data_IF_525260600005
#
_entry.id   IF_525260600005
#
_cell.length_a   1.000
_cell.length_b   1.000
_cell.length_c   1.000
_cell.angle_alpha   90.00
_cell.angle_beta   90.00
_cell.angle_gamma   90.00
#
_symmetry.space_group_name_H-M   'P 1'
#
loop_
_entity.id
_entity.type
_entity.pdbx_description
1 polymer ?
#
# COMPACT_ATOMS: atom_id res chain seq x y z
N UNK A 1 -16.24 -29.50 -30.96
CA UNK A 1 -17.59 -29.10 -30.30
C UNK A 1 -16.72 -27.54 -29.26
N UNK A 2 -17.94 -26.37 -29.55
CA UNK A 2 -16.78 -25.12 -29.07
C UNK A 2 -16.98 -25.51 -27.55
N UNK A 3 -16.60 -24.37 -27.09
CA UNK A 3 -16.23 -24.81 -25.55
C UNK A 3 -16.22 -22.71 -25.18
N UNK A 4 -16.78 -22.66 -23.85
CA UNK A 4 -17.13 -21.27 -23.52
C UNK A 4 -16.30 -21.10 -22.46
N UNK A 5 -15.92 -19.92 -21.93
CA UNK A 5 -14.84 -19.57 -20.90
C UNK A 5 -15.53 -19.38 -19.56
N UNK A 6 -15.88 -19.44 -18.44
CA UNK A 6 -16.69 -19.04 -17.75
C UNK A 6 -15.61 -18.63 -16.04
N UNK A 7 -15.50 -17.24 -15.74
CA UNK A 7 -14.76 -16.96 -14.63
C UNK A 7 -15.71 -17.10 -13.21
N UNK A 8 -15.44 -18.25 -12.49
CA UNK A 8 -15.79 -18.17 -11.48
C UNK A 8 -15.03 -17.57 -9.83
N UNK A 9 -15.84 -16.82 -9.48
CA UNK A 9 -15.22 -15.88 -8.00
C UNK A 9 -14.68 -17.42 -7.20
N UNK A 10 -14.04 -17.55 -6.76
CA UNK A 10 -13.11 -18.86 -5.46
C UNK A 10 -13.94 -17.95 -4.08
N UNK A 11 -12.99 -16.94 -4.05
CA UNK A 11 -13.35 -15.88 -2.68
C UNK A 11 -12.87 -14.66 -2.39
N UNK A 12 -12.69 -13.67 -1.78
CA UNK A 12 -12.35 -12.68 -1.25
C UNK A 12 -11.72 -12.97 0.16
N UNK A 13 -10.48 -12.52 -0.20
CA UNK A 13 -9.89 -11.88 1.26
C UNK A 13 -9.24 -10.60 1.30
N UNK A 14 -9.19 -10.30 2.94
CA UNK A 14 -8.57 -8.67 2.87
C UNK A 14 -7.44 -8.92 3.85
N UNK A 15 -6.46 -8.54 4.17
CA UNK A 15 -5.61 -8.34 5.42
C UNK A 15 -5.03 -6.97 5.54
N UNK A 16 -4.68 -6.41 6.64
CA UNK A 16 -3.71 -5.14 7.06
C UNK A 16 -2.57 -5.67 7.68
N UNK A 17 -1.34 -4.73 6.57
CA UNK A 17 0.21 -4.70 7.31
C UNK A 17 0.42 -2.93 7.78
N UNK A 18 0.80 -3.46 9.24
CA UNK A 18 1.53 -2.38 9.66
C UNK A 18 2.97 -2.01 9.53
N UNK A 19 3.03 -0.82 8.82
CA UNK A 19 4.30 -0.52 8.35
C UNK A 19 5.38 0.66 9.46
N UNK A 20 6.06 0.49 9.76
CA UNK A 20 6.43 1.47 10.95
C UNK A 20 8.20 1.51 10.95
N UNK A 21 8.62 2.96 10.34
CA UNK A 21 9.76 3.36 9.91
C UNK A 21 10.15 4.49 10.28
N UNK A 22 11.41 4.41 10.44
CA UNK A 22 12.15 6.18 10.89
C UNK A 22 12.46 7.02 9.66
N UNK A 23 12.07 8.28 9.39
CA UNK A 23 12.22 9.14 8.03
C UNK A 23 12.98 9.76 9.01
N UNK A 24 14.23 10.60 7.95
CA UNK A 24 15.08 11.90 8.39
C UNK A 24 14.87 12.93 6.80
N UNK A 25 14.45 13.75 6.98
CA UNK A 25 14.16 15.18 6.21
C UNK A 25 15.54 15.72 5.76
N UNK A 26 16.23 15.98 4.46
CA UNK A 26 17.14 17.24 4.23
C UNK A 26 16.85 18.30 4.99
N UNK A 27 15.86 18.35 4.87
CA UNK A 27 15.30 20.04 5.32
C UNK A 27 14.96 19.98 6.06
N UNK A 28 14.68 21.14 7.58
CA UNK A 28 13.54 20.39 8.41
C UNK A 28 12.59 20.89 8.36
N UNK A 29 11.51 20.45 9.24
CA UNK A 29 9.81 20.04 8.92
C UNK A 29 9.35 21.28 9.90
N UNK A 30 8.66 22.18 9.72
CA UNK A 30 8.28 23.23 10.63
C UNK A 30 6.23 22.90 10.62
N UNK A 31 6.01 22.66 9.64
CA UNK A 31 4.52 22.08 9.07
C UNK A 31 4.49 21.16 8.46
N UNK A 32 3.77 19.64 8.47
CA UNK A 32 2.91 18.79 7.47
C UNK A 32 2.04 19.48 7.28
N UNK A 33 1.93 19.67 5.28
CA UNK A 33 0.74 20.34 5.03
C UNK A 33 0.20 18.94 4.24
N UNK A 34 0.61 17.89 3.74
CA UNK A 34 -0.15 16.96 3.09
C UNK A 34 1.36 15.48 3.10
N UNK A 35 0.37 14.62 3.49
CA UNK A 35 0.58 13.16 3.00
C UNK A 35 0.14 12.21 1.91
N UNK A 36 0.87 12.16 0.91
CA UNK A 36 0.03 11.16 -0.47
C UNK A 36 0.85 9.65 -0.16
N UNK A 37 0.33 9.11 -0.23
CA UNK A 37 0.20 7.74 -0.52
C UNK A 37 -0.30 6.69 -1.58
N UNK A 38 0.78 6.28 -2.49
CA UNK A 38 0.20 5.56 -3.41
C UNK A 38 0.89 4.16 -3.25
N UNK A 39 -0.23 3.17 -3.16
CA UNK A 39 0.29 1.59 -2.99
C UNK A 39 0.20 0.87 -4.73
N UNK A 40 0.92 0.10 -4.73
CA UNK A 40 1.12 -0.45 -6.14
C UNK A 40 0.99 -2.14 -5.67
N UNK A 41 0.36 -3.09 -6.06
CA UNK A 41 0.93 -4.45 -5.49
C UNK A 41 1.41 -5.21 -7.16
N UNK A 42 2.73 -4.90 -6.60
CA UNK A 42 4.01 -5.36 -8.30
C UNK A 42 3.64 -7.07 -7.69
N UNK A 43 3.88 -7.62 -7.07
CA UNK A 43 3.23 -9.25 -7.36
C UNK A 43 2.14 -10.06 -7.13
N UNK A 44 1.50 -11.00 -7.61
CA UNK A 44 0.49 -11.60 -6.83
C UNK A 44 0.57 -13.26 -6.73
N UNK A 45 0.85 -14.18 -6.44
CA UNK A 45 0.56 -15.23 -6.01
C UNK A 45 -0.30 -16.46 -6.00
N UNK A 46 -1.31 -17.52 -6.59
CA UNK A 46 -2.15 -17.92 -5.68
C UNK A 46 -1.46 -19.31 -5.53
N UNK A 47 -1.73 -19.64 -3.94
CA UNK A 47 -1.29 -21.09 -3.38
C UNK A 47 -2.70 -21.42 -2.64
N UNK A 48 -2.93 -23.02 -2.56
CA UNK A 48 -3.75 -23.60 -1.64
C UNK A 48 -4.55 -22.94 -0.45
N UNK A 49 -5.41 -22.60 -0.36
CA UNK A 49 -6.28 -21.62 0.29
C UNK A 49 -5.67 -20.28 0.55
N UNK A 50 -4.52 -19.15 0.09
CA UNK A 50 -3.88 -18.43 0.60
C UNK A 50 -3.47 -17.69 -1.01
N UNK A 51 -3.38 -16.33 -0.97
CA UNK A 51 -2.74 -15.62 -1.57
C UNK A 51 -1.23 -14.88 -1.43
N UNK A 52 -0.19 -15.19 -1.70
CA UNK A 52 1.05 -14.26 -1.28
C UNK A 52 1.30 -13.13 -2.54
N UNK A 53 1.62 -11.88 -1.80
CA UNK A 53 1.69 -10.63 -2.86
C UNK A 53 3.13 -10.04 -2.72
N UNK A 54 3.29 -9.07 -3.46
CA UNK A 54 4.29 -8.09 -2.80
C UNK A 54 4.14 -7.01 -3.50
N UNK A 55 4.38 -5.58 -2.68
CA UNK A 55 3.94 -4.63 -3.52
C UNK A 55 4.78 -3.19 -2.80
N UNK A 56 4.82 -2.43 -3.36
CA UNK A 56 5.52 -1.00 -2.98
C UNK A 56 4.58 -0.05 -2.74
N UNK A 57 4.76 0.85 -1.59
CA UNK A 57 3.64 2.14 -1.27
C UNK A 57 4.89 2.82 -1.54
N UNK A 58 4.84 4.05 -2.50
CA UNK A 58 5.09 5.34 -3.06
C UNK A 58 4.69 6.72 -1.63
N UNK A 59 5.55 7.04 -0.42
CA UNK A 59 4.66 7.92 0.00
C UNK A 59 5.49 9.66 -0.46
N UNK A 60 4.65 10.74 -0.51
CA UNK A 60 4.95 11.91 -0.54
C UNK A 60 4.26 12.82 0.36
N UNK A 61 6.02 13.52 1.20
CA UNK A 61 5.16 14.02 2.05
C UNK A 61 5.47 16.02 1.60
N UNK A 62 4.82 16.53 1.53
CA UNK A 62 4.13 18.00 1.59
C UNK A 62 4.76 18.77 2.65
N UNK A 63 5.42 19.81 2.90
CA UNK A 63 5.52 20.66 4.26
C UNK A 63 6.16 21.68 4.06
N UNK A 64 5.88 22.89 4.88
CA UNK A 64 6.87 23.87 5.44
C UNK A 64 8.30 23.88 5.95
N UNK A 65 8.85 24.46 5.39
CA UNK A 65 10.01 24.99 5.82
C UNK A 65 10.35 26.05 7.17
N UNK A 66 11.12 25.95 8.51
CA UNK A 66 11.18 26.93 9.24
C UNK A 66 11.58 28.32 8.24
N UNK A 67 10.71 29.45 9.25
CA UNK A 67 11.07 30.52 8.17
C UNK A 67 12.35 31.47 8.66
N UNK A 68 13.19 32.02 7.09
CA UNK A 68 14.03 32.10 6.79
C UNK A 68 14.26 33.82 7.69
N UNK A 69 15.41 34.06 7.46
CA UNK A 69 15.69 35.79 8.19
C UNK A 69 15.03 36.64 7.32
N UNK A 70 14.05 36.27 5.83
CA UNK A 70 13.10 36.56 5.72
C UNK A 70 11.22 36.42 5.91
N UNK A 71 11.68 35.46 7.27
CA UNK A 71 10.31 35.77 8.06
C UNK A 71 9.35 34.49 7.29
N UNK A 72 9.28 34.32 5.92
CA UNK A 72 8.53 33.44 5.27
C UNK A 72 9.62 31.74 5.40
N UNK A 73 8.41 30.78 5.18
CA UNK A 73 9.12 29.63 4.95
C UNK A 73 8.31 28.98 3.53
N UNK A 74 9.31 28.14 3.27
CA UNK A 74 9.18 27.58 1.43
C UNK A 74 8.15 26.44 1.82
N UNK A 75 7.73 25.94 0.66
CA UNK A 75 6.86 24.33 0.58
C UNK A 75 8.13 23.39 -0.13
N UNK A 76 8.55 22.65 0.71
CA UNK A 76 9.33 21.58 0.66
C UNK A 76 8.67 20.12 0.08
N UNK A 77 9.25 19.08 -0.53
CA UNK A 77 8.66 17.92 -0.59
C UNK A 77 9.68 16.86 -0.27
N UNK A 78 9.43 15.53 0.28
CA UNK A 78 9.87 14.41 0.53
C UNK A 78 9.38 12.97 0.31
N UNK A 79 10.37 12.43 -0.55
CA UNK A 79 9.70 11.27 -1.54
C UNK A 79 10.14 9.82 -0.91
N UNK A 80 9.65 8.81 -0.38
CA UNK A 80 9.86 7.29 0.26
C UNK A 80 9.35 6.25 -0.43
N UNK A 81 9.96 5.46 -1.09
CA UNK A 81 9.58 4.19 -1.72
C UNK A 81 9.56 2.83 -0.53
N UNK A 82 8.58 2.28 -0.05
CA UNK A 82 8.80 1.04 0.50
C UNK A 82 7.75 -0.10 0.27
N UNK A 83 9.11 -1.08 0.17
CA UNK A 83 8.54 -2.61 -0.41
C UNK A 83 7.69 -3.15 0.95
N UNK A 84 6.78 -4.20 1.27
CA UNK A 84 6.06 -4.97 1.62
C UNK A 84 5.73 -5.73 1.06
N UNK A 85 5.04 -6.82 1.90
CA UNK A 85 4.70 -8.32 1.62
C UNK A 85 3.65 -8.70 2.15
N UNK A 86 2.98 -9.64 1.77
CA UNK A 86 2.04 -10.22 2.88
C UNK A 86 1.21 -11.56 2.28
N UNK A 87 0.19 -12.37 2.95
CA UNK A 87 -0.86 -12.96 1.93
C UNK A 87 -1.81 -12.79 2.86
N UNK A 88 -2.87 -13.16 2.00
CA UNK A 88 -4.33 -13.39 2.36
C UNK A 88 -4.94 -14.50 2.29
N UNK A 89 -5.81 -14.93 3.17
CA UNK A 89 -6.17 -16.21 3.50
C UNK A 89 -7.52 -16.39 2.32
N UNK A 90 -7.28 -16.80 1.32
CA UNK A 90 -8.91 -17.02 0.28
C UNK A 90 -9.39 -18.92 0.51
N UNK A 91 -9.99 -19.57 1.24
CA UNK A 91 -10.36 -20.68 1.34
C UNK A 91 -10.81 -20.92 -0.02
N UNK A 92 -10.48 -22.31 -0.68
CA UNK A 92 -10.90 -23.08 -2.06
C UNK A 92 -9.47 -22.54 -2.97
N UNK A 93 -8.63 -21.46 -2.87
CA UNK A 93 -7.80 -20.70 -3.85
C UNK A 93 -6.77 -22.11 -4.26
N UNK A 94 -6.92 -22.12 -5.83
CA UNK A 94 -5.37 -23.10 -5.94
C UNK A 94 -4.34 -22.73 -7.11
N UNK A 95 -3.38 -23.18 -7.03
CA UNK A 95 -2.71 -22.69 -8.19
C UNK A 95 -3.24 -22.73 -9.71
N UNK A 96 -2.67 -21.88 -10.22
CA UNK A 96 -3.21 -21.57 -11.45
C UNK A 96 -4.72 -20.15 -11.31
N UNK A 97 -5.62 -20.55 -10.84
CA UNK A 97 -6.35 -19.54 -10.28
C UNK A 97 -5.66 -18.01 -10.31
N UNK A 98 -6.35 -17.04 -10.90
CA UNK A 98 -6.34 -15.62 -11.78
C UNK A 98 -6.63 -14.99 -9.76
N UNK A 99 -5.58 -14.11 -9.73
CA UNK A 99 -5.69 -12.76 -8.92
C UNK A 99 -5.85 -11.51 -9.29
N UNK A 100 -6.78 -11.08 -8.58
CA UNK A 100 -7.87 -9.49 -9.28
C UNK A 100 -7.13 -8.95 -7.53
N UNK A 101 -6.57 -7.69 -7.96
CA UNK A 101 -6.42 -6.91 -6.71
C UNK A 101 -7.93 -6.15 -7.06
N UNK A 102 -8.57 -6.22 -5.26
CA UNK A 102 -9.66 -4.96 -5.14
C UNK A 102 -9.66 -3.94 -4.61
N UNK A 103 -9.01 -4.19 -3.94
CA UNK A 103 -8.22 -2.77 -3.16
C UNK A 103 -6.60 -3.17 -2.37
N UNK A 104 -6.47 -1.74 -2.74
CA UNK A 104 -4.77 -1.81 -1.86
C UNK A 104 -4.58 -0.37 -1.83
N UNK A 105 -4.33 0.08 -0.56
CA UNK A 105 -4.81 1.45 -0.27
C UNK A 105 -4.17 1.76 1.18
N UNK A 106 -3.89 2.99 1.83
CA UNK A 106 -3.55 3.19 3.00
C UNK A 106 -4.41 4.45 3.30
N UNK A 107 -5.36 3.32 4.63
CA UNK A 107 -6.09 4.12 5.86
C UNK A 107 -5.90 4.93 6.42
N UNK A 108 -7.15 5.89 7.11
CA UNK A 108 -7.06 6.99 8.02
C UNK A 108 -6.01 6.82 9.46
N UNK A 109 -5.60 6.03 9.27
CA UNK A 109 -4.95 4.84 10.47
C UNK A 109 -2.98 5.15 10.15
N UNK A 110 -2.56 6.49 9.93
CA UNK A 110 -1.24 7.12 9.95
C UNK A 110 -1.07 8.10 10.99
N UNK A 111 0.43 7.87 10.88
CA UNK A 111 0.68 8.46 12.32
C UNK A 111 2.22 9.16 11.91
N UNK A 112 2.87 10.33 11.67
CA UNK A 112 3.95 10.93 11.88
C UNK A 112 4.61 11.89 12.79
N UNK A 113 5.14 10.63 14.42
CA UNK A 113 5.51 11.37 15.28
C UNK A 113 7.01 12.07 15.05
N UNK A 114 6.95 13.49 15.27
CA UNK A 114 8.51 14.25 15.49
C UNK A 114 9.33 13.51 16.68
N UNK A 115 10.71 13.33 15.84
CA UNK A 115 11.63 13.15 17.64
C UNK A 115 11.41 14.46 17.94
N UNK A 116 11.24 15.62 18.46
CA UNK A 116 11.34 16.61 18.77
C UNK A 116 10.12 17.71 18.30
N UNK A 117 9.97 18.83 19.12
CA UNK A 117 9.17 19.90 18.62
C UNK A 117 9.88 20.56 17.36
N UNK A 118 9.03 21.25 16.11
CA UNK A 118 9.31 21.44 15.48
C UNK A 118 10.06 22.63 15.53
N UNK A 119 11.16 22.82 14.73
CA UNK A 119 11.15 22.68 13.89
C UNK A 119 12.30 21.34 14.09
N UNK A 120 11.93 19.88 13.21
CA UNK A 120 12.11 19.12 13.25
C UNK A 120 12.92 18.40 12.09
N UNK A 121 14.26 17.35 12.26
CA UNK A 121 14.93 16.43 10.74
C UNK A 121 14.25 14.70 10.71
N UNK A 122 13.98 14.55 11.95
CA UNK A 122 13.36 13.59 12.17
C UNK A 122 12.13 12.85 12.62
N UNK A 123 11.64 12.23 12.08
CA UNK A 123 10.30 11.19 12.56
C UNK A 123 10.30 10.04 12.69
N UNK A 124 9.06 9.28 13.41
CA UNK A 124 8.76 7.92 13.39
C UNK A 124 7.43 8.22 12.50
N UNK A 125 7.62 7.09 11.64
CA UNK A 125 6.02 6.90 11.44
C UNK A 125 5.85 5.84 11.55
N UNK A 126 3.99 5.61 11.16
CA UNK A 126 3.10 4.19 11.31
C UNK A 126 2.42 4.27 10.34
N UNK A 127 2.22 3.95 9.30
CA UNK A 127 0.78 3.45 8.87
C UNK A 127 0.41 2.15 8.42
N UNK A 128 -1.05 1.98 8.24
CA UNK A 128 -1.21 0.42 7.97
C UNK A 128 -2.10 0.14 6.29
N UNK A 129 -1.33 -0.89 5.58
CA UNK A 129 -1.78 -0.75 4.46
C UNK A 129 -2.76 -2.00 3.96
N UNK A 130 -4.04 -1.69 3.78
CA UNK A 130 -5.20 -2.03 3.28
C UNK A 130 -5.03 -2.99 2.11
N UNK A 131 -4.98 -4.14 2.19
CA UNK A 131 -5.02 -5.03 0.72
C UNK A 131 -6.29 -6.30 0.71
N UNK A 132 -6.82 -6.21 -0.39
CA UNK A 132 -7.89 -6.80 -0.43
C UNK A 132 -7.73 -7.64 -2.03
N UNK A 133 -8.02 -9.13 -2.18
CA UNK A 133 -7.61 -10.04 -3.64
C UNK A 133 -8.95 -10.67 -3.28
N UNK A 134 -9.05 -10.35 -4.51
CA UNK A 134 -10.18 -11.59 -5.10
C UNK A 134 -9.36 -12.96 -5.83
N UNK A 135 -9.97 -13.68 -5.49
CA UNK A 135 -9.26 -15.33 -6.05
C UNK A 135 -10.32 -15.43 -7.69
N UNK A 136 -10.12 -15.73 -8.86
CA UNK A 136 -11.13 -15.71 -9.93
C UNK A 136 -10.57 -17.47 -10.55
N UNK A 137 -10.84 -18.28 -10.85
CA UNK A 137 -10.51 -19.08 -11.69
C UNK A 137 -11.89 -19.29 -12.88
N UNK A 138 -10.97 -19.79 -14.00
CA UNK A 138 -11.71 -20.08 -15.19
C UNK A 138 -12.09 -21.52 -15.61
N UNK A 139 -13.05 -21.96 -15.96
CA UNK A 139 -13.96 -22.74 -16.16
C UNK A 139 -14.11 -23.24 -17.55
N UNK A 140 -14.30 -23.97 -18.32
CA UNK A 140 -13.92 -24.63 -19.81
C UNK A 140 -15.74 -25.11 -19.41
N UNK A 141 -16.73 -24.85 -19.98
CA UNK A 141 -17.62 -25.24 -20.57
C UNK A 141 -17.76 -25.80 -21.79
N UNK A 142 -18.83 -26.80 -22.07
CA UNK A 142 -19.59 -27.39 -23.35
C UNK A 142 -20.52 -26.50 -23.81
N UNK A 143 -20.10 -26.17 -24.94
CA UNK A 143 -21.49 -25.15 -25.49
C UNK A 143 -22.71 -26.44 -25.50
N UNK A 144 -23.99 -25.77 -25.41
CA UNK A 144 -24.72 -26.46 -25.77
C UNK A 144 -25.44 -26.32 -26.45
#
# INVERSE_FOLDING_TARGET
MPYYQVDEVVGIGSTQILLVRDITFAVPVYEVVEELFTVNITDCHVCTDKVIFNGTVEKNIVYKTPPGVTGEGTIAYHKEDFTFSGFVTVPGAKPGDKCQIEKAEVGDCRFLIPATSPPYTSARQKFIVDVAIKVIRTLEQPSI
#
